data_IF_621952078324
#
_entry.id   IF_621952078324
#
_cell.length_a   1.000
_cell.length_b   1.000
_cell.length_c   1.000
_cell.angle_alpha   90.00
_cell.angle_beta   90.00
_cell.angle_gamma   90.00
#
_symmetry.space_group_name_H-M   'P 1'
#
loop_
_entity.id
_entity.type
_entity.pdbx_description
1 polymer ?
#
# COMPACT_ATOMS: atom_id res chain seq x y z
N UNK A 1 33.31 18.10 1.97
CA UNK A 1 32.28 19.78 1.75
C UNK A 1 31.14 18.92 1.29
N UNK A 2 31.39 18.24 -0.17
CA UNK A 2 30.09 18.46 -1.04
C UNK A 2 29.14 17.36 -0.25
N UNK A 3 29.59 16.46 0.27
CA UNK A 3 29.03 15.14 0.85
C UNK A 3 28.02 15.59 2.44
N UNK A 4 28.59 16.62 2.83
CA UNK A 4 27.75 17.25 4.15
C UNK A 4 25.72 16.77 4.54
N UNK A 5 25.56 16.82 3.47
CA UNK A 5 24.19 17.19 3.48
C UNK A 5 23.27 15.48 2.78
N UNK A 6 24.38 15.00 2.53
CA UNK A 6 23.80 14.02 1.29
C UNK A 6 23.84 12.37 2.11
N UNK A 7 22.81 11.76 2.21
CA UNK A 7 22.67 10.53 2.24
C UNK A 7 23.41 9.27 1.68
N UNK A 8 24.71 9.07 2.16
CA UNK A 8 25.17 7.94 1.63
C UNK A 8 25.35 6.68 2.20
N UNK A 9 24.95 5.66 0.94
CA UNK A 9 25.11 4.46 1.12
C UNK A 9 26.90 3.70 0.81
N UNK A 10 27.54 2.91 1.51
CA UNK A 10 28.86 2.80 1.70
C UNK A 10 28.62 0.53 1.80
N UNK A 11 29.10 0.31 1.14
CA UNK A 11 28.67 -1.08 0.71
C UNK A 11 30.04 -1.88 1.02
N UNK A 12 30.49 -2.69 2.18
CA UNK A 12 31.53 -3.56 2.19
C UNK A 12 31.08 -4.98 2.20
N UNK A 13 32.39 -5.64 1.97
CA UNK A 13 31.93 -7.38 1.85
C UNK A 13 31.68 -8.05 3.12
N UNK A 14 32.06 -7.02 4.31
CA UNK A 14 31.73 -7.79 5.53
C UNK A 14 31.61 -7.36 6.66
N UNK A 15 30.82 -7.55 7.46
CA UNK A 15 30.21 -6.71 9.10
C UNK A 15 31.52 -6.53 9.57
N UNK A 16 32.47 -7.30 9.79
CA UNK A 16 33.74 -6.98 10.61
C UNK A 16 34.02 -5.85 10.25
N UNK A 17 34.23 -5.42 8.64
CA UNK A 17 34.69 -4.26 7.84
C UNK A 17 33.76 -3.09 7.70
N UNK A 18 32.80 -3.36 7.92
CA UNK A 18 31.63 -2.30 8.26
C UNK A 18 31.81 -1.81 9.85
N UNK A 19 31.43 -2.66 10.85
CA UNK A 19 32.00 -2.16 12.21
C UNK A 19 33.54 -1.58 12.21
N UNK A 20 34.25 -2.05 11.67
CA UNK A 20 35.77 -1.14 11.72
C UNK A 20 35.36 0.05 11.23
N UNK A 21 35.11 0.19 9.63
CA UNK A 21 34.73 1.64 9.42
C UNK A 21 34.01 2.35 10.40
N UNK A 22 33.36 1.96 10.60
CA UNK A 22 32.29 2.57 11.51
C UNK A 22 32.64 3.28 12.91
N UNK A 23 33.58 2.68 13.61
CA UNK A 23 34.30 2.77 14.60
C UNK A 23 35.19 3.80 14.25
N UNK A 24 36.04 4.18 13.27
CA UNK A 24 37.13 4.93 12.52
C UNK A 24 36.24 6.43 12.09
N UNK A 25 35.06 6.15 11.09
CA UNK A 25 34.20 7.23 10.78
C UNK A 25 33.68 7.84 12.56
N UNK A 26 33.33 7.39 13.20
CA UNK A 26 32.80 7.88 14.75
C UNK A 26 33.90 8.44 15.35
N UNK A 27 35.24 7.86 15.41
CA UNK A 27 35.55 8.45 16.65
C UNK A 27 36.97 9.44 16.01
N UNK A 28 37.13 9.46 13.91
CA UNK A 28 38.33 10.81 13.65
C UNK A 28 37.19 11.70 12.99
N UNK A 29 36.24 11.24 12.49
CA UNK A 29 35.49 11.92 11.89
C UNK A 29 34.24 12.86 12.26
N UNK A 30 33.84 12.37 13.42
CA UNK A 30 32.31 12.61 14.56
C UNK A 30 31.30 12.83 12.88
N UNK A 31 31.44 11.54 12.02
CA UNK A 31 30.48 11.89 11.28
C UNK A 31 28.99 10.47 11.59
N UNK A 32 27.74 11.06 11.51
CA UNK A 32 27.14 10.36 12.03
C UNK A 32 26.56 8.96 11.24
N UNK A 33 26.69 8.02 11.67
CA UNK A 33 26.92 6.52 11.00
C UNK A 33 25.53 5.28 11.48
N UNK A 34 25.06 4.89 10.63
CA UNK A 34 24.35 3.64 10.91
C UNK A 34 25.06 2.34 10.66
N UNK A 35 24.48 1.38 10.94
CA UNK A 35 25.62 -0.37 10.74
C UNK A 35 23.90 -1.03 9.83
N UNK A 36 24.39 -1.61 9.10
CA UNK A 36 23.17 -2.75 8.57
C UNK A 36 24.15 -4.14 7.97
N UNK A 37 23.82 -5.11 9.13
CA UNK A 37 24.81 -6.25 9.19
C UNK A 37 23.61 -7.61 9.25
N UNK A 38 24.57 -8.48 8.97
CA UNK A 38 23.34 -9.83 8.87
C UNK A 38 23.73 -10.24 10.05
N UNK A 39 24.11 -9.85 11.66
CA UNK A 39 24.07 -9.99 12.56
C UNK A 39 22.88 -9.39 13.66
N UNK A 40 23.10 -8.20 12.69
CA UNK A 40 21.52 -7.33 13.48
C UNK A 40 20.27 -8.04 13.38
N UNK A 41 19.60 -8.30 14.38
CA UNK A 41 18.10 -8.24 14.35
C UNK A 41 16.88 -7.69 13.54
N UNK A 42 15.74 -7.78 12.95
CA UNK A 42 14.84 -7.73 12.42
C UNK A 42 14.60 -5.76 12.44
N UNK A 43 14.27 -5.73 14.13
CA UNK A 43 14.22 -4.38 14.69
C UNK A 43 15.21 -3.32 14.63
N UNK A 44 16.70 -4.04 14.69
CA UNK A 44 17.78 -3.03 14.67
C UNK A 44 18.10 -2.75 13.31
N UNK A 45 18.21 -3.42 11.93
CA UNK A 45 17.74 -2.63 10.97
C UNK A 45 16.38 -1.73 10.70
N UNK A 46 15.53 -2.02 11.30
CA UNK A 46 14.61 -0.73 11.12
C UNK A 46 14.56 0.20 11.89
N UNK A 47 15.29 -0.07 12.51
CA UNK A 47 15.84 1.30 13.52
C UNK A 47 17.13 1.92 12.92
N UNK A 48 18.09 1.74 12.67
CA UNK A 48 19.10 1.94 11.46
C UNK A 48 18.60 2.25 10.08
N UNK A 49 17.62 1.83 9.53
CA UNK A 49 16.88 2.46 8.83
C UNK A 49 16.25 3.81 8.65
N UNK A 50 15.32 3.79 9.90
CA UNK A 50 14.29 5.08 10.28
C UNK A 50 15.59 5.87 10.64
N UNK A 51 16.70 5.64 11.12
CA UNK A 51 17.42 6.79 11.43
C UNK A 51 18.62 7.36 10.44
N UNK A 52 18.96 6.16 9.03
CA UNK A 52 19.31 6.93 7.86
C UNK A 52 18.37 7.90 7.07
N UNK A 53 17.39 7.36 7.53
CA UNK A 53 15.99 8.19 6.52
C UNK A 53 16.01 9.82 7.08
N UNK A 54 15.91 9.48 8.36
CA UNK A 54 15.54 10.82 9.22
C UNK A 54 16.53 11.86 8.75
N UNK A 55 16.58 13.09 8.02
CA UNK A 55 16.96 14.07 7.29
C UNK A 55 18.27 14.19 8.64
N UNK A 56 17.67 14.51 10.12
CA UNK A 56 19.07 14.99 10.86
C UNK A 56 19.74 13.63 11.51
N UNK A 57 19.20 12.02 11.17
CA UNK A 57 19.73 11.33 11.46
C UNK A 57 21.33 10.64 10.85
N UNK A 58 21.47 9.20 10.28
CA UNK A 58 22.75 8.69 9.89
C UNK A 58 22.84 9.60 8.19
N UNK A 59 24.32 9.89 8.30
CA UNK A 59 24.74 10.36 7.16
C UNK A 59 24.95 9.59 6.42
N UNK A 60 25.99 8.49 7.10
CA UNK A 60 26.27 6.80 6.26
C UNK A 60 25.39 5.84 6.38
N UNK A 61 25.14 5.54 5.82
CA UNK A 61 24.49 3.94 6.34
C UNK A 61 26.24 2.62 6.07
N UNK A 62 26.22 2.28 6.37
CA UNK A 62 27.15 0.86 6.54
C UNK A 62 26.77 -0.09 6.41
N UNK A 63 26.66 -0.88 5.06
CA UNK A 63 26.26 -2.21 4.94
C UNK A 63 27.42 -3.22 4.59
N UNK A 64 26.71 -4.86 5.07
CA UNK A 64 27.81 -5.58 4.89
C UNK A 64 26.77 -6.26 3.53
N UNK A 65 27.31 -7.18 2.83
CA UNK A 65 26.67 -7.65 1.33
C UNK A 65 25.13 -8.28 1.67
N UNK A 66 25.07 -9.42 2.54
CA UNK A 66 24.10 -9.92 2.92
C UNK A 66 22.87 -8.96 3.69
N UNK A 67 23.88 -7.77 4.48
CA UNK A 67 22.72 -6.79 5.38
C UNK A 67 21.74 -6.15 4.12
N UNK A 68 22.56 -5.70 2.77
CA UNK A 68 21.10 -5.17 1.86
C UNK A 68 19.96 -5.38 1.49
N UNK A 69 20.00 -6.58 1.39
CA UNK A 69 19.03 -7.60 1.32
C UNK A 69 17.22 -7.02 1.13
N UNK A 70 16.87 -6.63 0.51
CA UNK A 70 15.40 -6.64 1.02
C UNK A 70 14.52 -4.84 1.09
N UNK A 71 15.67 -3.98 1.75
CA UNK A 71 14.91 -2.31 1.41
C UNK A 71 15.08 -1.49 0.28
N UNK A 72 15.11 -0.37 0.72
CA UNK A 72 14.75 0.36 -0.65
C UNK A 72 15.18 1.72 -0.07
N UNK A 73 16.12 2.21 -0.39
CA UNK A 73 16.78 3.91 -0.27
C UNK A 73 17.04 4.87 -1.23
N UNK A 74 15.65 4.53 -1.84
CA UNK A 74 15.80 5.70 -3.09
C UNK A 74 15.78 7.44 -2.78
N UNK A 75 15.87 7.40 -1.22
CA UNK A 75 16.23 8.84 -1.18
C UNK A 75 17.36 8.85 -1.19
N UNK A 76 18.57 7.97 -1.02
CA UNK A 76 20.27 7.91 -1.31
C UNK A 76 20.27 8.11 -2.52
N UNK A 77 21.03 8.74 -3.16
CA UNK A 77 21.52 9.56 -4.64
C UNK A 77 23.37 8.76 -4.54
N UNK A 78 23.71 8.37 -3.59
CA UNK A 78 25.53 8.50 -3.25
C UNK A 78 25.95 6.78 -3.16
N UNK A 79 26.58 6.23 -3.60
CA UNK A 79 26.68 4.86 -3.47
C UNK A 79 28.33 4.95 -3.43
N UNK A 80 28.85 4.62 -2.89
CA UNK A 80 30.45 4.21 -1.96
C UNK A 80 30.33 2.45 -2.13
N UNK A 81 31.41 2.20 -3.00
CA UNK A 81 31.89 0.21 -3.36
C UNK A 81 32.89 0.29 -2.66
N UNK A 82 32.83 -0.05 -1.18
CA UNK A 82 34.16 -0.40 -1.01
C UNK A 82 35.01 -1.16 -1.29
N UNK A 83 34.88 -2.17 -1.79
CA UNK A 83 35.48 -3.06 -2.28
C UNK A 83 34.61 -3.82 -3.74
N UNK A 84 35.21 -4.28 -4.66
CA UNK A 84 33.95 -4.61 -5.71
C UNK A 84 34.64 -6.31 -5.76
N UNK A 85 33.01 -6.83 -5.62
CA UNK A 85 32.85 -8.35 -5.70
C UNK A 85 33.74 -8.98 -6.79
N UNK A 86 34.14 -10.18 -6.63
CA UNK A 86 34.30 -11.08 -7.64
C UNK A 86 33.28 -11.15 -8.77
N UNK A 87 31.63 -11.52 -8.56
CA UNK A 87 30.65 -11.66 -9.27
C UNK A 87 30.46 -9.93 -10.01
N UNK A 88 30.15 -10.01 -11.02
CA UNK A 88 29.32 -9.13 -12.04
C UNK A 88 28.00 -8.97 -11.54
N UNK A 89 27.45 -10.24 -11.02
CA UNK A 89 25.78 -10.03 -10.51
C UNK A 89 25.41 -9.37 -9.52
N UNK A 90 26.52 -9.85 -8.26
CA UNK A 90 26.49 -9.02 -6.78
C UNK A 90 26.70 -8.02 -7.29
N UNK A 91 27.80 -7.32 -7.97
CA UNK A 91 27.95 -5.79 -8.56
C UNK A 91 26.52 -5.31 -8.75
N UNK A 92 26.05 -5.67 -10.01
CA UNK A 92 24.74 -5.07 -10.05
C UNK A 92 23.61 -5.18 -9.43
N UNK A 93 23.69 -5.56 -8.29
CA UNK A 93 22.85 -5.83 -7.20
C UNK A 93 22.98 -5.19 -6.28
N UNK A 94 24.04 -4.59 -6.02
CA UNK A 94 24.85 -3.56 -4.82
C UNK A 94 24.13 -2.44 -5.53
N UNK A 95 24.44 -2.05 -7.03
CA UNK A 95 24.03 -0.81 -7.62
C UNK A 95 22.94 -0.84 -7.28
N UNK A 96 22.04 -1.88 -8.02
CA UNK A 96 20.19 -2.37 -7.76
C UNK A 96 19.46 -1.79 -6.59
N UNK A 97 20.26 -1.37 -5.32
CA UNK A 97 20.14 -0.92 -4.40
C UNK A 97 19.93 0.69 -4.50
N UNK A 98 19.89 1.44 -5.12
CA UNK A 98 19.53 2.48 -5.57
C UNK A 98 19.32 2.96 -6.92
N UNK A 99 19.50 1.70 -8.13
CA UNK A 99 19.03 1.80 -9.44
C UNK A 99 17.66 1.02 -9.36
N UNK A 100 17.08 1.88 -8.65
CA UNK A 100 14.87 1.31 -8.70
C UNK A 100 14.29 2.08 -9.69
N UNK A 101 13.08 2.05 -10.32
CA UNK A 101 11.92 2.55 -10.42
C UNK A 101 11.50 3.49 -9.05
N UNK A 102 11.71 4.57 -9.58
CA UNK A 102 10.86 5.64 -7.70
C UNK A 102 12.02 6.84 -7.69
N UNK A 103 13.66 6.35 -7.98
CA UNK A 103 14.58 6.82 -7.65
C UNK A 103 14.69 8.40 -8.39
N UNK A 104 14.62 9.46 -7.75
CA UNK A 104 14.69 10.39 -8.34
C UNK A 104 16.04 11.25 -8.47
N UNK A 105 17.33 11.31 -8.55
CA UNK A 105 18.04 11.82 -8.63
C UNK A 105 18.82 10.94 -9.32
N UNK A 106 20.06 11.20 -9.79
CA UNK A 106 21.26 10.32 -10.74
C UNK A 106 22.26 9.86 -9.57
N UNK A 107 22.50 8.43 -9.50
CA UNK A 107 23.29 7.69 -8.84
C UNK A 107 24.58 8.22 -9.44
N UNK A 108 25.10 8.33 -8.10
CA UNK A 108 26.30 8.94 -8.36
C UNK A 108 27.49 7.62 -7.62
N UNK A 109 28.28 6.75 -7.93
CA UNK A 109 28.46 5.51 -7.81
C UNK A 109 30.58 5.72 -7.44
N UNK A 110 31.28 6.02 -6.27
CA UNK A 110 32.15 6.06 -5.88
C UNK A 110 32.91 4.95 -5.64
N UNK A 111 34.13 4.61 -6.44
CA UNK A 111 35.10 3.34 -6.39
C UNK A 111 36.11 3.76 -6.27
N UNK A 112 36.72 3.75 -4.56
CA UNK A 112 37.34 3.78 -4.20
C UNK A 112 38.29 2.33 -3.94
N UNK A 113 39.65 2.61 -4.92
CA UNK A 113 40.39 1.52 -5.23
C UNK A 113 42.63 1.68 -4.83
N UNK A 114 42.80 0.76 -4.36
CA UNK A 114 44.49 1.04 -4.36
C UNK A 114 44.98 0.72 -5.34
N UNK A 115 45.85 1.64 -6.09
CA UNK A 115 46.72 1.52 -7.22
C UNK A 115 47.73 0.36 -6.70
N UNK A 116 48.07 -0.40 -8.15
CA UNK A 116 48.34 -1.92 -8.24
C UNK A 116 47.83 -3.27 -7.86
N UNK A 117 46.52 -2.83 -7.24
CA UNK A 117 46.03 -4.32 -6.46
C UNK A 117 44.98 -5.02 -7.32
N UNK A 118 44.91 -6.40 -7.18
CA UNK A 118 43.22 -7.03 -7.77
C UNK A 118 42.36 -5.97 -8.09
N UNK A 119 42.20 -4.92 -7.23
CA UNK A 119 40.83 -4.40 -7.18
C UNK A 119 40.90 -3.28 -8.05
N UNK A 120 41.85 -2.63 -8.53
CA UNK A 120 42.25 -2.05 -9.88
C UNK A 120 42.32 -2.40 -11.14
N UNK A 121 42.71 -3.54 -11.04
CA UNK A 121 42.69 -4.51 -12.61
C UNK A 121 40.94 -5.21 -12.26
N UNK A 122 40.31 -4.98 -11.21
CA UNK A 122 38.87 -5.67 -11.39
C UNK A 122 37.65 -4.56 -11.30
N UNK A 123 38.45 -3.16 -11.54
CA UNK A 123 38.09 -1.88 -11.90
C UNK A 123 37.53 -1.90 -13.48
N UNK A 124 39.00 -2.23 -13.99
CA UNK A 124 38.80 -1.41 -14.99
C UNK A 124 38.51 -2.80 -16.19
N UNK A 125 37.89 -4.05 -15.36
CA UNK A 125 37.36 -5.03 -15.59
C UNK A 125 35.87 -4.49 -15.79
N UNK A 126 35.52 -4.18 -14.75
CA UNK A 126 34.25 -3.75 -14.91
C UNK A 126 33.68 -2.36 -15.90
N UNK A 127 34.24 -1.61 -15.88
CA UNK A 127 34.32 -0.18 -15.86
C UNK A 127 34.60 -0.38 -17.91
N UNK A 128 35.40 -0.91 -18.35
CA UNK A 128 35.67 -0.79 -19.76
C UNK A 128 35.23 -1.94 -20.24
N UNK A 129 35.44 -2.92 -20.22
CA UNK A 129 35.19 -4.80 -20.51
C UNK A 129 33.61 -4.99 -20.57
N UNK A 130 33.05 -4.60 -19.26
CA UNK A 130 31.68 -4.77 -18.93
C UNK A 130 30.60 -3.53 -18.86
N UNK A 131 31.24 -2.35 -18.99
CA UNK A 131 30.57 -0.89 -18.96
C UNK A 131 29.76 -1.53 -17.63
N UNK A 132 29.27 -1.80 -16.50
CA UNK A 132 28.67 -1.80 -16.12
C UNK A 132 28.01 -0.62 -14.80
N UNK A 133 28.98 0.01 -14.42
CA UNK A 133 28.83 1.46 -13.90
C UNK A 133 28.17 2.58 -14.29
N UNK A 134 27.97 2.37 -16.33
CA UNK A 134 27.24 3.38 -16.59
C UNK A 134 25.84 3.00 -17.15
N UNK A 135 25.86 1.54 -17.17
CA UNK A 135 24.75 0.69 -17.74
C UNK A 135 24.69 -0.51 -16.88
N UNK A 136 23.13 -0.91 -17.07
CA UNK A 136 23.14 -2.29 -17.04
C UNK A 136 23.32 -2.86 -18.25
N UNK A 137 23.79 -3.75 -16.95
CA UNK A 137 24.53 -4.78 -18.46
C UNK A 137 24.24 -6.30 -18.14
N UNK A 138 23.14 -6.85 -18.90
CA UNK A 138 22.74 -8.27 -19.01
C UNK A 138 23.35 -9.39 -19.43
N UNK A 139 24.78 -9.47 -20.06
CA UNK A 139 25.31 -9.82 -20.61
C UNK A 139 26.79 -10.08 -19.92
N UNK A 140 26.55 -9.47 -18.70
CA UNK A 140 28.16 -9.13 -17.98
C UNK A 140 28.44 -10.27 -17.18
N UNK A 141 27.60 -11.52 -16.32
CA UNK A 141 28.14 -12.71 -16.33
C UNK A 141 28.13 -13.69 -17.37
N UNK A 142 27.54 -13.77 -18.77
CA UNK A 142 28.33 -14.49 -19.36
C UNK A 142 29.19 -14.53 -20.13
N UNK A 143 29.61 -13.21 -19.95
CA UNK A 143 31.15 -12.40 -20.84
C UNK A 143 32.17 -12.75 -19.78
N UNK A 144 31.98 -12.97 -18.35
CA UNK A 144 32.71 -12.93 -17.46
C UNK A 144 33.59 -14.06 -17.77
N UNK A 145 31.91 -15.44 -17.55
CA UNK A 145 32.53 -16.93 -17.43
C UNK A 145 33.11 -17.40 -18.95
N UNK A 146 32.90 -16.35 -19.66
CA UNK A 146 34.08 -16.79 -21.43
C UNK A 146 35.01 -16.72 -20.65
N UNK A 147 35.54 -15.59 -20.16
CA UNK A 147 37.18 -14.95 -20.25
C UNK A 147 37.40 -15.07 -18.95
N UNK A 148 36.39 -15.77 -17.98
CA UNK A 148 37.36 -16.00 -16.66
C UNK A 148 38.98 -17.09 -16.09
N UNK A 149 38.90 -17.84 -17.01
CA UNK A 149 40.45 -18.77 -17.34
C UNK A 149 41.61 -17.91 -17.56
N UNK A 150 41.46 -16.86 -18.42
CA UNK A 150 42.54 -15.20 -18.74
C UNK A 150 42.20 -14.44 -17.99
N UNK A 151 40.84 -14.32 -17.12
CA UNK A 151 41.16 -13.11 -16.47
C UNK A 151 41.93 -13.39 -14.59
N UNK A 152 41.70 -14.28 -14.60
CA UNK A 152 41.70 -14.80 -13.36
C UNK A 152 43.38 -14.95 -12.42
N UNK A 153 43.97 -15.19 -13.34
CA UNK A 153 45.55 -15.04 -13.40
C UNK A 153 45.98 -13.81 -13.51
N UNK A 154 45.25 -12.93 -14.22
CA UNK A 154 45.88 -11.70 -14.52
C UNK A 154 45.41 -10.61 -13.19
N UNK A 155 44.22 -11.33 -12.36
CA UNK A 155 43.51 -10.65 -11.29
C UNK A 155 44.53 -11.11 -9.86
N UNK A 156 44.47 -12.09 -9.96
CA UNK A 156 45.57 -12.88 -8.87
C UNK A 156 46.79 -12.54 -8.98
N UNK A 157 47.47 -12.52 -10.30
CA UNK A 157 49.12 -12.12 -10.57
C UNK A 157 49.65 -10.85 -9.65
N UNK A 158 51.09 -10.83 -9.99
CA UNK A 158 51.81 -10.07 -9.99
C UNK A 158 51.44 -8.25 -10.85
N UNK A 159 51.64 -7.62 -10.22
CA UNK A 159 51.17 -6.60 -11.28
C UNK A 159 52.54 -6.07 -12.25
N UNK A 160 52.99 -7.16 -12.88
CA UNK A 160 54.00 -6.80 -14.20
C UNK A 160 53.24 -5.76 -15.49
N UNK A 161 54.33 -5.19 -15.86
CA UNK A 161 53.63 -4.98 -17.52
C UNK A 161 53.50 -5.53 -18.02
N UNK A 162 53.84 -7.42 -18.37
CA UNK A 162 53.46 -7.80 -19.36
C UNK A 162 51.98 -8.48 -18.91
N UNK A 163 51.44 -8.56 -17.51
CA UNK A 163 50.09 -9.22 -16.91
C UNK A 163 49.43 -7.81 -17.54
N UNK A 164 49.75 -6.12 -17.35
CA UNK A 164 48.96 -5.02 -17.75
C UNK A 164 48.48 -5.00 -19.39
N UNK A 165 49.86 -5.29 -20.12
CA UNK A 165 49.33 -5.51 -21.29
C UNK A 165 48.18 -6.74 -21.51
N UNK A 166 48.50 -7.65 -21.05
CA UNK A 166 47.52 -9.21 -21.57
C UNK A 166 46.25 -9.12 -21.37
N UNK A 167 46.03 -7.73 -19.63
CA UNK A 167 44.47 -7.66 -19.25
C UNK A 167 44.00 -6.51 -20.33
N UNK A 168 44.87 -5.53 -20.84
CA UNK A 168 44.59 -4.71 -21.60
C UNK A 168 43.43 -5.27 -23.04
N UNK A 169 44.33 -6.82 -23.82
CA UNK A 169 44.20 -7.17 -24.77
C UNK A 169 42.49 -7.69 -23.98
N UNK A 170 42.95 -8.94 -23.54
CA UNK A 170 41.43 -9.42 -22.58
C UNK A 170 40.33 -8.60 -22.71
N UNK A 171 40.53 -6.96 -22.35
CA UNK A 171 39.50 -6.18 -22.01
C UNK A 171 38.95 -5.89 -22.99
N UNK A 172 39.58 -5.48 -24.06
CA UNK A 172 39.46 -5.04 -25.41
C UNK A 172 38.53 -6.14 -26.44
N UNK A 173 38.98 -7.28 -26.18
CA UNK A 173 38.15 -8.66 -26.92
C UNK A 173 36.79 -9.35 -26.06
N UNK A 174 37.26 -8.77 -24.50
CA UNK A 174 35.30 -8.82 -23.91
C UNK A 174 34.81 -7.81 -24.05
N UNK A 175 35.33 -6.22 -24.29
CA UNK A 175 34.56 -5.20 -24.49
C UNK A 175 33.74 -5.99 -26.29
N UNK A 176 34.24 -6.09 -27.19
CA UNK A 176 33.67 -6.43 -28.58
C UNK A 176 33.08 -7.63 -28.29
N UNK A 177 33.33 -8.51 -27.26
CA UNK A 177 31.94 -9.64 -27.20
C UNK A 177 30.81 -9.21 -26.43
N UNK A 178 31.18 -7.85 -25.14
CA UNK A 178 29.61 -7.60 -24.99
C UNK A 178 28.89 -6.92 -26.07
N UNK A 179 29.05 -5.77 -26.51
CA UNK A 179 28.78 -5.36 -27.70
C UNK A 179 28.12 -6.24 -28.78
N UNK A 180 28.90 -7.49 -28.89
CA UNK A 180 28.24 -8.79 -30.03
C UNK A 180 26.88 -9.02 -29.10
N UNK A 181 27.10 -9.55 -28.07
CA UNK A 181 25.77 -10.51 -27.33
C UNK A 181 24.71 -9.30 -27.07
N UNK A 182 25.29 -7.79 -27.00
CA UNK A 182 23.52 -6.86 -26.54
C UNK A 182 23.37 -6.53 -27.79
N UNK A 183 23.79 -6.59 -29.21
CA UNK A 183 23.54 -6.51 -30.24
C UNK A 183 22.40 -7.48 -30.16
N UNK A 184 22.60 -8.59 -29.74
CA UNK A 184 22.04 -10.26 -30.38
C UNK A 184 20.64 -10.26 -29.36
N UNK A 185 20.80 -9.44 -27.84
CA UNK A 185 19.86 -9.77 -27.64
C UNK A 185 18.86 -8.50 -27.76
N UNK A 186 19.04 -7.66 -28.14
CA UNK A 186 18.40 -6.28 -29.05
C UNK A 186 17.90 -6.59 -30.01
N UNK A 187 18.26 -7.69 -30.66
CA UNK A 187 17.61 -8.00 -32.12
C UNK A 187 16.69 -9.43 -31.82
N UNK A 188 16.78 -10.26 -30.75
CA UNK A 188 15.77 -10.76 -30.32
C UNK A 188 14.79 -10.48 -29.74
N UNK A 189 14.80 -9.25 -29.02
CA UNK A 189 13.12 -8.69 -28.31
C UNK A 189 12.21 -8.82 -28.67
N UNK A 190 11.30 -9.36 -28.42
CA UNK A 190 9.65 -9.31 -28.93
C UNK A 190 9.06 -8.30 -27.98
N UNK A 191 9.29 -7.18 -28.72
CA UNK A 191 8.83 -5.56 -28.65
C UNK A 191 7.31 -5.41 -28.49
N UNK A 192 6.11 -6.59 -29.60
CA UNK A 192 5.07 -7.10 -28.87
C UNK A 192 4.37 -7.69 -27.75
N UNK A 193 5.86 -8.42 -27.27
CA UNK A 193 5.55 -8.83 -25.83
C UNK A 193 5.76 -7.88 -24.90
N UNK A 194 7.00 -7.53 -24.90
CA UNK A 194 7.03 -6.07 -23.88
C UNK A 194 6.18 -4.87 -23.88
N UNK A 195 5.29 -4.56 -24.89
CA UNK A 195 4.67 -3.69 -25.10
C UNK A 195 3.26 -4.18 -24.52
N UNK A 196 2.73 -5.17 -24.63
CA UNK A 196 1.76 -6.56 -24.20
C UNK A 196 2.08 -6.32 -22.48
N UNK A 197 2.93 -6.47 -22.42
CA UNK A 197 3.43 -6.90 -20.58
C UNK A 197 3.34 -5.71 -19.61
N UNK A 198 3.71 -4.27 -20.80
CA UNK A 198 3.80 -3.76 -19.92
C UNK A 198 2.83 -1.53 -21.06
N UNK A 199 1.48 -1.68 -21.06
CA UNK A 199 1.08 -0.89 -21.89
C UNK A 199 0.90 0.34 -21.07
N UNK A 200 2.35 1.64 -21.96
CA UNK A 200 2.54 2.40 -21.00
C UNK A 200 1.41 3.85 -20.93
N UNK A 201 0.26 3.75 -21.69
CA UNK A 201 -0.81 4.42 -21.63
C UNK A 201 -2.13 4.13 -20.67
N UNK A 202 -2.03 2.60 -20.87
CA UNK A 202 -2.77 2.37 -19.90
C UNK A 202 -2.13 2.00 -18.28
N UNK A 203 -0.83 1.90 -18.13
CA UNK A 203 -0.50 1.89 -17.06
C UNK A 203 -0.28 3.34 -16.53
N UNK A 204 -0.05 3.94 -17.00
CA UNK A 204 0.13 5.48 -16.55
C UNK A 204 -1.57 6.02 -16.44
N UNK A 205 -2.32 5.90 -16.73
CA UNK A 205 -4.00 6.07 -16.52
C UNK A 205 -3.95 5.60 -14.98
N UNK A 206 -3.79 4.52 -14.47
CA UNK A 206 -4.32 3.51 -13.91
C UNK A 206 -3.15 4.26 -12.67
N UNK A 207 -1.27 4.49 -12.75
CA UNK A 207 -0.82 5.57 -11.60
C UNK A 207 -1.45 6.43 -11.35
N UNK A 208 -2.27 7.15 -12.86
CA UNK A 208 -2.27 8.90 -12.00
C UNK A 208 -3.57 8.85 -10.96
N UNK A 209 -4.77 7.67 -11.75
CA UNK A 209 -5.50 7.65 -10.79
C UNK A 209 -5.63 7.44 -9.01
N UNK A 210 -4.62 6.30 -9.47
CA UNK A 210 -3.91 5.63 -7.71
C UNK A 210 -2.60 7.29 -7.10
N UNK A 211 -2.46 7.94 -7.77
CA UNK A 211 -1.72 8.96 -7.02
C UNK A 211 -3.15 9.77 -6.98
N UNK A 212 -4.05 9.81 -7.65
CA UNK A 212 -5.44 11.12 -7.11
C UNK A 212 -5.94 10.78 -6.15
N UNK A 213 -6.31 8.98 -6.31
CA UNK A 213 -6.94 8.69 -4.99
C UNK A 213 -6.07 9.09 -3.36
N UNK A 214 -4.86 8.67 -3.82
CA UNK A 214 -3.57 8.61 -2.22
C UNK A 214 -3.50 9.90 -2.14
N UNK A 215 -3.94 10.99 -3.01
CA UNK A 215 -4.22 12.50 -2.63
C UNK A 215 -5.39 12.67 -1.82
N UNK A 216 -6.66 12.11 -1.78
CA UNK A 216 -7.80 12.73 -1.64
C UNK A 216 -8.34 11.53 -0.87
N UNK A 217 -7.37 11.25 0.32
CA UNK A 217 -7.56 10.04 1.19
C UNK A 217 -8.19 10.74 2.37
N UNK A 218 -9.76 9.64 2.55
CA UNK A 218 -10.29 10.11 3.35
C UNK A 218 -10.07 9.25 5.17
N UNK A 219 -9.48 8.38 4.58
CA UNK A 219 -9.13 7.13 5.38
C UNK A 219 -8.35 7.97 6.87
N UNK A 220 -7.78 9.00 6.89
CA UNK A 220 -7.40 9.89 8.46
C UNK A 220 -8.04 10.14 9.41
N UNK A 221 -9.22 11.06 8.33
CA UNK A 221 -10.66 11.39 9.10
C UNK A 221 -11.46 10.10 9.49
N UNK A 222 -11.92 9.20 8.78
CA UNK A 222 -12.51 8.00 9.21
C UNK A 222 -11.83 7.37 10.23
N UNK A 223 -10.38 6.97 10.59
CA UNK A 223 -9.45 6.34 11.32
C UNK A 223 -9.60 7.43 13.05
N UNK A 224 -9.54 8.72 12.60
CA UNK A 224 -9.44 9.39 13.59
C UNK A 224 -10.89 9.50 14.50
N UNK A 225 -11.88 9.72 13.80
CA UNK A 225 -13.77 9.23 14.35
C UNK A 225 -13.66 8.56 14.82
N UNK A 226 -13.28 7.00 14.56
CA UNK A 226 -13.06 5.70 14.82
C UNK A 226 -12.03 5.64 16.31
N UNK A 227 -11.43 5.90 15.97
CA UNK A 227 -10.63 5.72 17.02
C UNK A 227 -10.76 6.73 18.26
N UNK A 228 -11.44 7.94 18.27
CA UNK A 228 -12.32 8.74 19.38
C UNK A 228 -13.40 8.12 19.84
N UNK A 229 -14.22 7.03 18.84
CA UNK A 229 -15.28 7.08 19.54
C UNK A 229 -15.40 5.30 20.02
N UNK A 230 -13.78 4.48 19.82
CA UNK A 230 -13.55 3.29 20.69
C UNK A 230 -12.64 4.00 21.86
N UNK A 231 -12.23 5.21 21.86
CA UNK A 231 -11.52 6.09 23.25
C UNK A 231 -9.64 5.05 23.01
N UNK A 232 -9.77 4.87 21.70
CA UNK A 232 -8.01 4.94 21.45
C UNK A 232 -7.40 5.73 21.31
N UNK A 233 -5.89 6.13 21.85
CA UNK A 233 -5.60 7.17 22.09
C UNK A 233 -4.55 6.86 20.74
N UNK A 234 -4.02 8.05 20.24
CA UNK A 234 -2.54 7.85 19.33
C UNK A 234 -2.55 9.43 19.19
N UNK A 235 -0.97 8.94 19.21
CA UNK A 235 0.06 10.30 18.88
C UNK A 235 0.56 10.46 17.32
N UNK A 236 0.25 12.00 17.35
CA UNK A 236 0.67 12.44 15.77
C UNK A 236 2.42 12.86 15.70
N UNK A 237 3.52 12.42 15.48
CA UNK A 237 5.13 12.62 15.27
C UNK A 237 4.80 13.79 14.28
N UNK A 238 6.19 14.42 14.25
CA UNK A 238 6.38 15.75 13.95
C UNK A 238 6.67 14.99 11.94
N UNK A 239 7.39 13.86 11.62
CA UNK A 239 6.99 12.99 10.58
C UNK A 239 5.48 12.76 9.64
N UNK A 240 4.38 13.39 10.50
CA UNK A 240 3.00 13.36 9.96
C UNK A 240 2.66 11.37 10.25
N UNK A 241 3.53 10.90 10.84
CA UNK A 241 3.14 8.95 11.01
C UNK A 241 2.42 9.29 12.39
N UNK A 242 1.60 8.01 13.14
CA UNK A 242 0.71 7.83 14.17
C UNK A 242 1.13 6.99 14.61
N UNK A 243 0.97 7.01 16.43
CA UNK A 243 1.72 6.41 16.97
C UNK A 243 0.65 5.83 17.91
N UNK A 244 0.06 4.76 18.17
CA UNK A 244 -0.96 3.97 19.05
C UNK A 244 -0.04 3.43 20.06
N UNK A 245 0.10 4.16 21.37
CA UNK A 245 0.45 2.86 22.29
C UNK A 245 0.30 1.42 22.57
N UNK A 246 1.00 0.79 23.55
CA UNK A 246 0.74 -0.28 24.10
C UNK A 246 -0.99 -0.26 24.78
N UNK A 247 -1.83 -1.23 24.24
CA UNK A 247 -3.15 -1.29 24.88
C UNK A 247 -3.40 -2.53 25.99
N UNK A 248 -3.26 -2.26 27.28
CA UNK A 248 -3.31 -3.11 28.21
C UNK A 248 -4.70 -3.72 27.75
N UNK A 249 -4.86 -5.03 27.81
CA UNK A 249 -5.44 -6.28 27.78
C UNK A 249 -6.48 -6.34 28.87
N UNK A 250 -6.19 -4.95 29.84
CA UNK A 250 -8.05 -5.08 30.51
C UNK A 250 -8.48 -4.07 30.54
N UNK A 251 -7.71 -2.95 29.80
CA UNK A 251 -8.66 -1.89 29.62
C UNK A 251 -9.37 -1.73 27.53
N UNK A 252 -9.16 -2.56 27.11
CA UNK A 252 -9.73 -3.07 26.22
C UNK A 252 -11.47 -3.60 26.56
N UNK A 253 -12.16 -2.30 26.02
CA UNK A 253 -13.84 -2.26 25.66
C UNK A 253 -13.92 -3.85 24.90
N UNK A 254 -15.07 -4.96 25.32
CA UNK A 254 -15.05 -5.87 24.05
C UNK A 254 -15.54 -5.32 23.07
N UNK A 255 -15.68 -3.84 22.71
CA UNK A 255 -16.17 -3.26 21.16
C UNK A 255 -14.59 -3.43 20.18
N UNK A 256 -13.13 -3.45 20.51
CA UNK A 256 -12.50 -3.29 20.38
C UNK A 256 -11.53 -4.42 20.22
N UNK A 257 -11.82 -5.11 21.05
CA UNK A 257 -11.15 -6.94 20.85
C UNK A 257 -11.19 -7.70 19.67
N UNK A 258 -9.83 -7.55 19.62
CA UNK A 258 -9.51 -8.42 18.23
C UNK A 258 -9.44 -7.35 16.91
N UNK A 259 -9.08 -6.17 17.23
CA UNK A 259 -8.44 -5.58 16.47
C UNK A 259 -6.71 -5.64 16.11
N UNK A 260 -5.92 -5.46 15.20
CA UNK A 260 -4.70 -5.97 15.27
C UNK A 260 -3.96 -4.67 15.27
N UNK A 261 -3.94 -3.79 16.52
CA UNK A 261 -3.25 -2.56 16.81
C UNK A 261 -1.66 -2.89 17.07
N UNK A 262 -0.84 -3.88 16.96
CA UNK A 262 0.41 -4.10 17.87
C UNK A 262 0.36 -4.81 18.94
N UNK A 263 -0.45 -5.37 19.37
CA UNK A 263 -0.77 -6.10 20.55
C UNK A 263 0.30 -5.61 22.43
N UNK A 264 1.26 -6.09 22.47
CA UNK A 264 2.38 -5.64 23.12
C UNK A 264 3.34 -4.30 23.19
N UNK A 265 3.66 -3.64 21.72
CA UNK A 265 4.58 -3.19 21.21
C UNK A 265 4.29 -1.96 20.66
N UNK A 266 2.38 -1.46 20.89
CA UNK A 266 2.04 -0.86 20.30
C UNK A 266 1.82 -0.69 18.59
N UNK A 267 1.66 0.24 17.97
CA UNK A 267 1.88 0.39 16.30
C UNK A 267 2.05 1.57 15.57
N UNK A 268 3.17 1.85 14.76
CA UNK A 268 2.95 2.84 14.35
C UNK A 268 2.42 2.71 12.54
N UNK A 269 2.00 3.94 12.39
CA UNK A 269 1.54 3.98 10.90
C UNK A 269 1.73 5.18 9.75
N UNK A 270 1.04 5.11 9.22
CA UNK A 270 0.76 6.39 8.11
C UNK A 270 0.17 5.91 6.61
N UNK A 271 -0.32 6.86 6.24
CA UNK A 271 -1.32 7.36 5.19
C UNK A 271 -0.51 7.41 3.82
N UNK A 272 0.47 7.95 3.56
CA UNK A 272 2.07 8.24 3.25
C UNK A 272 2.60 7.11 3.04
N UNK A 273 2.50 7.20 1.33
CA UNK A 273 3.23 5.94 0.62
C UNK A 273 4.88 6.24 0.60
N UNK A 274 5.11 7.39 0.27
CA UNK A 274 6.43 7.83 0.51
C UNK A 274 6.86 7.59 1.79
N UNK A 275 6.65 7.32 2.86
CA UNK A 275 7.07 7.88 3.82
C UNK A 275 6.94 5.91 4.36
N UNK A 276 6.26 5.36 3.90
CA UNK A 276 5.90 3.86 4.15
C UNK A 276 6.90 2.85 3.23
N UNK A 277 7.33 3.77 2.41
CA UNK A 277 8.71 3.10 1.08
C UNK A 277 9.83 3.28 1.73
N UNK A 278 10.34 4.30 2.62
CA UNK A 278 11.64 4.86 3.79
C UNK A 278 11.58 4.09 4.44
N UNK A 279 10.74 4.04 5.52
CA UNK A 279 10.37 3.12 6.92
C UNK A 279 9.09 2.19 6.90
N UNK A 280 9.88 0.81 6.67
CA UNK A 280 9.17 -0.32 6.69
C UNK A 280 8.45 -1.16 8.13
N UNK A 281 9.26 -0.17 8.65
CA UNK A 281 8.61 -0.38 9.87
C UNK A 281 7.07 0.01 10.71
N UNK A 282 6.64 0.78 9.81
CA UNK A 282 5.66 1.99 9.43
C UNK A 282 4.45 0.60 9.13
N UNK A 283 3.34 0.97 9.25
CA UNK A 283 2.44 -0.01 8.95
C UNK A 283 1.17 1.39 8.09
N UNK A 284 1.61 0.81 6.00
CA UNK A 284 1.19 1.83 5.60
C UNK A 284 -0.30 1.89 5.46
N UNK A 285 -0.91 2.29 5.72
CA UNK A 285 -2.96 2.01 6.29
C UNK A 285 -3.64 3.19 4.93
N UNK A 286 -4.14 1.55 4.47
CA UNK A 286 -4.90 1.74 2.95
C UNK A 286 -6.36 1.22 3.38
N UNK A 287 -7.18 0.71 2.04
CA UNK A 287 -8.48 0.58 2.74
C UNK A 287 -8.36 -1.23 2.77
N UNK A 288 -7.57 -1.53 2.16
CA UNK A 288 -7.45 -3.00 2.22
C UNK A 288 -6.03 -3.73 3.54
N UNK A 289 -5.52 -2.53 4.28
CA UNK A 289 -4.89 -2.74 5.33
C UNK A 289 -5.80 -4.11 6.30
N UNK A 290 -5.35 -4.88 6.76
CA UNK A 290 -5.92 -5.71 7.98
C UNK A 290 -6.29 -5.17 9.03
N UNK A 291 -5.86 -4.04 10.10
CA UNK A 291 -6.50 -3.12 10.88
C UNK A 291 -7.63 -2.43 10.01
N UNK A 292 -8.02 -2.07 8.67
CA UNK A 292 -9.08 -1.60 8.04
C UNK A 292 -10.05 -2.51 8.26
N UNK A 293 -9.73 -3.53 7.58
CA UNK A 293 -10.77 -5.33 7.05
C UNK A 293 -11.16 -5.05 8.44
N UNK A 294 -10.54 -5.58 9.38
CA UNK A 294 -11.58 -5.36 10.77
C UNK A 294 -11.87 -4.67 11.61
N UNK A 295 -11.40 -2.99 11.57
CA UNK A 295 -12.18 -2.19 11.63
C UNK A 295 -13.94 -1.73 10.86
N UNK A 296 -13.64 -2.24 9.31
CA UNK A 296 -15.21 -2.37 8.67
C UNK A 296 -15.47 -3.62 9.25
N UNK A 297 -15.60 -4.26 9.51
CA UNK A 297 -16.08 -6.04 10.00
C UNK A 297 -16.86 -5.41 10.84
N UNK A 298 -16.01 -4.97 12.59
CA UNK A 298 -16.74 -4.69 13.68
C UNK A 298 -17.25 -3.92 13.30
N UNK A 299 -17.85 -2.83 12.22
CA UNK A 299 -18.21 -1.47 12.27
C UNK A 299 -19.63 -1.98 11.43
N UNK A 300 -19.89 -3.29 10.97
CA UNK A 300 -21.22 -3.92 9.86
C UNK A 300 -21.81 -4.41 10.76
N UNK A 301 -20.81 -5.48 11.50
CA UNK A 301 -21.44 -6.38 12.48
C UNK A 301 -21.86 -5.94 14.04
N UNK A 302 -20.83 -5.27 14.67
CA UNK A 302 -21.28 -4.92 15.97
C UNK A 302 -22.93 -4.52 15.96
N UNK A 303 -22.84 -4.56 17.26
CA UNK A 303 -24.16 -3.68 17.60
C UNK A 303 -24.70 -2.39 18.08
N UNK A 304 -22.76 -1.91 18.56
CA UNK A 304 -22.66 -0.75 18.82
C UNK A 304 -22.77 0.52 17.66
N UNK A 305 -23.66 1.64 18.07
CA UNK A 305 -24.19 2.28 17.43
C UNK A 305 -25.81 2.15 16.25
N UNK A 306 -25.93 0.66 16.81
CA UNK A 306 -27.34 0.61 15.72
C UNK A 306 -28.58 1.10 16.52
N UNK A 307 -28.53 1.86 17.60
CA UNK A 307 -29.89 2.07 18.33
C UNK A 307 -29.54 3.16 19.18
N UNK A 308 -30.15 3.92 19.18
CA UNK A 308 -30.03 5.75 19.69
C UNK A 308 -31.18 6.62 20.33
N UNK A 309 -31.17 6.59 21.13
CA UNK A 309 -32.54 7.82 21.51
C UNK A 309 -31.77 9.08 21.86
N UNK A 310 -32.14 10.62 21.15
CA UNK A 310 -31.61 12.10 20.86
C UNK A 310 -32.43 12.45 20.81
N UNK A 311 -31.99 13.73 21.63
CA UNK A 311 -32.75 14.90 21.19
C UNK A 311 -32.37 16.29 19.67
N UNK A 312 -33.21 15.93 19.40
CA UNK A 312 -33.43 17.17 18.16
C UNK A 312 -33.52 18.76 18.46
N UNK A 313 -32.62 19.64 18.21
CA UNK A 313 -32.75 20.82 18.15
C UNK A 313 -33.79 21.41 16.86
N UNK A 314 -34.94 22.15 16.81
CA UNK A 314 -35.58 22.45 15.82
C UNK A 314 -36.25 23.65 16.09
N UNK A 315 -36.83 24.76 15.31
CA UNK A 315 -37.76 25.71 15.32
C UNK A 315 -38.77 25.17 14.80
N UNK A 316 -38.70 24.55 13.65
CA UNK A 316 -39.25 24.05 12.41
C UNK A 316 -40.78 22.43 13.09
N UNK A 317 -40.00 21.99 13.65
CA UNK A 317 -40.64 20.92 14.42
C UNK A 317 -41.32 21.11 15.59
N UNK A 318 -42.76 20.81 16.10
CA UNK A 318 -43.40 21.04 16.86
C UNK A 318 -42.48 19.97 18.10
N UNK A 319 -42.42 20.76 19.70
CA UNK A 319 -41.65 20.07 20.31
C UNK A 319 -42.71 19.21 20.98
N UNK A 320 -41.89 18.10 21.38
CA UNK A 320 -42.09 16.24 21.93
C UNK A 320 -42.92 15.60 20.94
N UNK A 321 -42.69 15.75 19.30
CA UNK A 321 -42.65 14.94 18.40
C UNK A 321 -41.33 14.12 18.02
N UNK A 322 -42.04 13.17 18.35
CA UNK A 322 -40.79 11.82 17.62
C UNK A 322 -40.54 11.98 16.02
N UNK A 323 -39.86 12.02 15.65
CA UNK A 323 -39.02 11.49 14.22
C UNK A 323 -38.08 10.33 14.33
N UNK A 324 -38.25 9.56 13.32
CA UNK A 324 -37.17 8.04 13.35
C UNK A 324 -36.22 8.18 12.23
N UNK A 325 -35.62 7.80 12.42
CA UNK A 325 -34.10 7.48 11.57
C UNK A 325 -33.97 6.32 10.94
N UNK A 326 -34.04 5.32 10.16
CA UNK A 326 -33.91 4.10 10.17
C UNK A 326 -33.02 3.77 8.72
N UNK A 327 -31.86 3.16 9.29
CA UNK A 327 -31.03 2.69 7.92
C UNK A 327 -31.16 0.93 7.72
N UNK A 328 -31.02 0.68 6.01
CA UNK A 328 -31.40 -0.26 6.27
C UNK A 328 -30.04 -0.91 5.15
N UNK A 329 -29.37 -1.72 5.40
CA UNK A 329 -28.63 -2.15 4.66
C UNK A 329 -29.13 -2.91 2.81
N UNK A 330 -28.78 -2.87 2.11
CA UNK A 330 -28.78 -4.07 0.89
C UNK A 330 -28.26 -4.51 0.65
N UNK A 331 -28.22 -6.15 1.03
CA UNK A 331 -27.29 -7.20 0.68
C UNK A 331 -27.92 -8.06 -0.41
N UNK A 332 -27.09 -8.42 -1.15
CA UNK A 332 -26.79 -9.67 -1.66
C UNK A 332 -26.38 -11.19 -1.69
N UNK A 333 -27.07 -12.16 -1.31
CA UNK A 333 -26.59 -13.78 -0.86
C UNK A 333 -25.74 -13.88 -2.03
N UNK A 334 -24.40 -13.76 -2.21
CA UNK A 334 -23.25 -14.18 -3.46
C UNK A 334 -21.86 -15.07 -3.38
N UNK A 335 -21.91 -15.66 -3.77
CA UNK A 335 -19.91 -15.86 -3.53
C UNK A 335 -18.98 -14.57 -3.66
N UNK A 336 -18.28 -14.34 -2.35
CA UNK A 336 -17.45 -12.73 -2.70
C UNK A 336 -16.44 -12.64 -4.02
N UNK A 337 -16.31 -13.54 -4.45
CA UNK A 337 -15.80 -13.41 -6.20
C UNK A 337 -17.06 -12.54 -7.27
N UNK A 338 -18.12 -12.47 -6.91
CA UNK A 338 -18.96 -11.41 -7.76
C UNK A 338 -19.01 -9.92 -7.68
N UNK A 339 -18.14 -9.63 -6.52
CA UNK A 339 -18.21 -8.49 -5.50
C UNK A 339 -19.49 -7.61 -5.86
N UNK A 340 -20.76 -7.94 -6.00
CA UNK A 340 -21.93 -7.54 -5.83
C UNK A 340 -21.81 -5.86 -5.32
N UNK A 341 -21.81 -6.24 -3.89
CA UNK A 341 -21.76 -4.89 -3.50
C UNK A 341 -21.06 -3.88 -4.23
N UNK A 342 -20.35 -3.67 -5.18
CA UNK A 342 -19.46 -2.79 -5.64
C UNK A 342 -20.69 -2.19 -7.06
N UNK A 343 -21.50 -3.15 -7.17
CA UNK A 343 -22.48 -2.97 -8.59
C UNK A 343 -23.53 -1.98 -8.12
N UNK A 344 -24.03 -2.16 -7.29
CA UNK A 344 -25.17 -2.00 -6.01
C UNK A 344 -25.06 -0.21 -6.54
N UNK A 345 -26.17 0.37 -6.75
CA UNK A 345 -26.29 1.94 -6.70
C UNK A 345 -26.44 3.04 -5.41
N UNK A 346 -26.79 2.13 -4.80
CA UNK A 346 -27.33 2.31 -3.05
C UNK A 346 -27.06 1.18 -2.32
N UNK A 347 -26.38 0.83 -1.44
CA UNK A 347 -25.80 -0.13 -0.92
C UNK A 347 -26.71 0.23 0.93
N UNK A 348 -27.13 1.58 0.96
CA UNK A 348 -27.69 1.93 1.91
C UNK A 348 -29.16 2.72 2.21
N UNK A 349 -29.98 2.50 2.66
CA UNK A 349 -31.04 3.33 2.30
C UNK A 349 -31.59 3.97 3.76
N UNK A 350 -31.62 4.71 4.08
CA UNK A 350 -31.73 5.77 5.00
C UNK A 350 -33.36 6.33 4.49
N UNK A 351 -33.99 5.67 6.15
CA UNK A 351 -35.82 6.78 5.95
C UNK A 351 -35.60 7.48 7.30
N UNK A 352 -36.00 8.94 6.98
CA UNK A 352 -36.55 9.27 7.73
C UNK A 352 -37.49 9.79 7.72
N UNK A 353 -38.39 9.22 8.85
CA UNK A 353 -39.58 9.86 9.24
C UNK A 353 -40.63 10.38 10.34
N UNK A 354 -42.21 11.18 9.56
CA UNK A 354 -41.98 11.81 10.56
C UNK A 354 -43.06 11.39 11.72
N UNK A 355 -43.65 11.83 12.86
CA UNK A 355 -44.57 10.81 13.56
C UNK A 355 -46.15 10.52 12.81
N UNK A 356 -46.31 11.42 12.01
CA UNK A 356 -47.44 11.40 11.32
C UNK A 356 -47.07 10.06 9.82
N UNK A 357 -45.72 9.30 9.77
CA UNK A 357 -45.45 8.76 8.83
C UNK A 357 -45.14 9.36 7.12
N UNK A 358 -44.72 10.90 7.42
CA UNK A 358 -44.43 11.95 5.86
C UNK A 358 -42.77 11.15 5.76
N UNK A 359 -42.50 10.54 4.97
CA UNK A 359 -41.09 10.46 4.39
C UNK A 359 -40.75 11.36 4.03
N UNK A 360 -39.86 12.06 4.89
CA UNK A 360 -38.76 13.12 4.68
C UNK A 360 -37.05 12.90 3.99
N UNK A 361 -36.91 11.75 4.06
CA UNK A 361 -35.49 11.71 3.59
C UNK A 361 -35.07 12.35 2.30
N UNK A 362 -35.47 12.40 1.08
CA UNK A 362 -35.09 13.20 0.05
C UNK A 362 -34.85 14.83 0.82
N UNK A 363 -35.41 15.31 1.47
CA UNK A 363 -35.73 16.50 1.57
C UNK A 363 -34.19 17.12 2.67
N UNK A 364 -34.57 15.85 3.93
CA UNK A 364 -33.71 16.21 5.28
C UNK A 364 -32.30 15.38 5.36
N UNK A 365 -31.04 15.43 4.85
CA UNK A 365 -29.93 14.54 5.04
C UNK A 365 -29.86 14.09 6.56
N UNK A 366 -28.59 13.20 6.32
CA UNK A 366 -28.13 13.02 7.51
C UNK A 366 -27.39 14.34 8.13
N UNK A 367 -26.36 14.98 7.51
CA UNK A 367 -25.63 15.85 7.64
C UNK A 367 -26.10 17.49 8.28
N UNK A 368 -27.77 17.78 7.90
CA UNK A 368 -27.95 18.30 7.78
C UNK A 368 -29.00 18.71 9.39
N UNK A 369 -28.73 17.24 9.96
CA UNK A 369 -29.33 16.88 11.30
C UNK A 369 -28.66 16.69 12.24
N UNK A 370 -26.87 16.60 11.75
CA UNK A 370 -26.30 15.98 13.12
C UNK A 370 -25.57 17.06 13.73
N UNK A 371 -25.63 17.98 13.13
CA UNK A 371 -25.14 18.93 14.06
C UNK A 371 -26.21 19.69 15.26
N UNK A 372 -27.42 19.53 15.20
CA UNK A 372 -28.40 19.78 16.13
C UNK A 372 -29.22 18.63 17.29
N UNK A 373 -28.19 17.88 17.11
CA UNK A 373 -28.62 16.46 17.35
C UNK A 373 -27.77 16.49 18.85
N UNK A 374 -28.35 16.50 20.40
CA UNK A 374 -28.18 16.19 21.75
C UNK A 374 -28.36 15.23 22.18
N UNK A 375 -27.44 14.61 22.89
CA UNK A 375 -27.46 13.58 23.85
C UNK A 375 -28.48 13.33 24.32
N UNK A 376 -30.10 12.29 24.98
CA UNK A 376 -30.70 12.38 25.78
C UNK A 376 -30.15 10.93 26.71
N UNK A 377 -30.29 11.64 28.16
CA UNK A 377 -30.09 10.87 29.20
C UNK A 377 -30.68 9.50 29.37
N UNK A 378 -30.33 8.50 29.82
CA UNK A 378 -30.62 6.65 29.56
C UNK A 378 -32.30 6.70 30.26
N UNK A 379 -32.60 7.57 31.04
CA UNK A 379 -33.48 7.33 31.70
C UNK A 379 -34.99 7.99 31.56
N UNK A 380 -34.77 9.43 30.58
CA UNK A 380 -35.67 10.19 29.59
C UNK A 380 -35.69 9.66 28.60
N UNK A 381 -34.59 9.04 27.88
CA UNK A 381 -34.97 8.34 27.07
C UNK A 381 -35.93 6.60 26.87
N UNK A 382 -35.59 6.11 28.06
CA UNK A 382 -36.24 4.85 28.81
C UNK A 382 -37.95 5.24 28.88
N UNK A 383 -38.48 6.57 29.38
CA UNK A 383 -39.41 7.17 29.52
C UNK A 383 -40.25 7.55 27.88
N UNK A 384 -39.47 8.16 26.93
CA UNK A 384 -40.03 8.31 25.77
C UNK A 384 -40.36 6.84 24.88
N UNK A 385 -39.11 6.13 25.19
CA UNK A 385 -39.27 4.85 24.52
C UNK A 385 -41.35 3.94 25.44
N UNK A 386 -40.90 3.94 26.77
CA UNK A 386 -42.05 3.68 26.55
C UNK A 386 -43.71 4.40 26.40
N UNK A 387 -43.51 5.75 26.64
CA UNK A 387 -44.65 6.41 26.12
C UNK A 387 -44.92 6.70 24.93
N UNK A 388 -43.98 6.69 23.54
CA UNK A 388 -44.24 6.30 22.12
C UNK A 388 -43.78 4.98 21.33
N UNK A 389 -43.70 4.22 22.41
CA UNK A 389 -43.70 2.87 21.72
C UNK A 389 -44.28 1.88 20.18
N UNK A 390 -45.30 2.52 20.89
CA UNK A 390 -46.42 1.82 19.60
C UNK A 390 -46.63 3.05 18.40
N UNK A 391 -45.79 4.04 18.14
CA UNK A 391 -45.52 4.90 17.34
C UNK A 391 -44.60 4.77 16.69
N UNK A 392 -43.45 4.73 17.38
CA UNK A 392 -41.83 4.14 16.80
C UNK A 392 -42.06 2.55 16.48
N UNK A 393 -42.58 2.00 16.36
CA UNK A 393 -42.83 0.33 16.11
C UNK A 393 -43.71 0.64 14.82
N UNK A 394 -45.06 1.56 14.81
CA UNK A 394 -45.52 1.66 13.83
C UNK A 394 -44.53 2.35 12.38
N UNK A 395 -44.12 3.12 12.76
CA UNK A 395 -43.16 4.19 11.80
C UNK A 395 -41.85 3.20 11.52
N UNK A 396 -41.46 2.56 12.06
CA UNK A 396 -40.52 1.42 11.54
C UNK A 396 -40.94 0.59 10.94
N UNK A 397 -42.19 -0.01 10.55
CA UNK A 397 -42.74 -0.97 9.48
C UNK A 397 -43.05 -0.03 8.07
N UNK A 398 -43.62 1.16 8.61
CA UNK A 398 -43.84 1.91 7.15
C UNK A 398 -42.04 2.22 7.20
N UNK A 399 -41.27 2.42 7.36
CA UNK A 399 -39.77 2.86 7.11
C UNK A 399 -39.60 1.73 6.19
N UNK A 400 -39.80 0.46 6.42
CA UNK A 400 -39.19 -0.75 6.02
C UNK A 400 -39.74 -1.15 4.82
N UNK A 401 -41.66 -0.59 4.71
CA UNK A 401 -42.05 -0.48 3.48
C UNK A 401 -41.48 0.80 2.37
N UNK A 402 -40.95 1.39 2.85
CA UNK A 402 -40.87 2.96 2.29
C UNK A 402 -39.24 2.41 1.23
N UNK A 403 -38.25 1.39 2.02
CA UNK A 403 -37.19 0.85 1.87
C UNK A 403 -37.35 -0.43 0.96
N UNK A 404 -38.48 -0.85 0.74
CA UNK A 404 -38.39 -2.44 0.84
C UNK A 404 -39.19 -1.93 -0.65
N UNK A 405 -39.58 -0.88 -1.31
CA UNK A 405 -40.18 -0.62 -2.26
C UNK A 405 -38.99 -0.16 -3.27
N UNK A 406 -37.94 0.82 -2.45
CA UNK A 406 -36.79 1.21 -3.36
C UNK A 406 -36.21 -0.33 -3.84
N UNK A 407 -36.02 -1.71 -3.34
CA UNK A 407 -35.23 -2.47 -3.87
C UNK A 407 -35.41 -3.03 -5.56
N UNK A 408 -36.63 -3.03 -5.86
CA UNK A 408 -36.41 -3.32 -7.10
C UNK A 408 -36.04 -2.36 -8.62
N UNK A 409 -35.45 -0.88 -7.89
CA UNK A 409 -35.07 -0.09 -8.82
C UNK A 409 -33.86 -0.50 -8.91
N UNK A 410 -33.15 -0.31 -7.39
CA UNK A 410 -31.74 -0.63 -7.01
C UNK A 410 -31.12 -2.15 -7.76
N UNK A 411 -32.35 -3.02 -7.89
CA UNK A 411 -31.62 -4.05 -8.57
C UNK A 411 -31.63 -5.01 -9.89
N UNK A 412 -32.70 -3.76 -10.63
CA UNK A 412 -33.16 -3.43 -12.14
C UNK A 412 -31.45 -2.59 -12.47
N UNK A 413 -31.29 -1.91 -11.67
CA UNK A 413 -30.14 -0.71 -12.02
C UNK A 413 -28.73 -1.41 -11.89
N UNK A 414 -28.58 -2.49 -10.34
CA UNK A 414 -27.48 -3.38 -10.72
C UNK A 414 -27.28 -4.12 -11.44
N UNK A 415 -28.37 -5.03 -11.40
CA UNK A 415 -27.91 -6.22 -12.56
C UNK A 415 -28.19 -5.61 -14.46
N UNK A 416 -28.50 -4.33 -14.30
CA UNK A 416 -28.29 -3.58 -15.66
C UNK A 416 -26.83 -3.48 -15.92
N UNK A 417 -26.58 -2.69 -15.07
CA UNK A 417 -24.79 -2.37 -14.77
C UNK A 417 -23.43 -3.63 -14.87
N UNK A 418 -24.37 -4.52 -13.91
CA UNK A 418 -23.22 -5.83 -13.82
C UNK A 418 -23.38 -6.76 -15.20
N UNK A 419 -24.30 -6.90 -15.88
CA UNK A 419 -24.67 -7.62 -16.90
C UNK A 419 -24.04 -6.96 -17.95
N UNK A 420 -23.88 -6.00 -18.26
CA UNK A 420 -23.63 -4.63 -19.49
C UNK A 420 -21.90 -5.30 -19.26
N UNK A 421 -21.04 -4.69 -18.34
CA UNK A 421 -19.30 -5.23 -17.34
C UNK A 421 -19.36 -6.80 -18.01
N UNK A 422 -19.90 -7.40 -17.48
CA UNK A 422 -19.59 -9.13 -18.04
C UNK A 422 -19.71 -9.64 -19.29
N UNK A 423 -21.18 -8.91 -20.02
CA UNK A 423 -21.46 -9.25 -21.46
C UNK A 423 -20.51 -8.28 -22.65
N UNK A 424 -19.56 -7.20 -21.83
CA UNK A 424 -18.33 -6.67 -22.31
C UNK A 424 -17.17 -7.63 -22.28
N UNK A 425 -16.84 -8.15 -21.54
CA UNK A 425 -16.03 -9.58 -21.20
C UNK A 425 -15.89 -10.54 -21.68
N UNK A 426 -16.81 -11.06 -21.67
CA UNK A 426 -17.62 -12.30 -22.54
C UNK A 426 -17.29 -11.99 -23.93
N UNK A 427 -17.83 -11.09 -24.73
CA UNK A 427 -17.22 -10.79 -26.07
C UNK A 427 -16.17 -10.53 -26.54
N UNK A 428 -15.46 -10.28 -25.58
CA UNK A 428 -13.94 -9.27 -25.88
C UNK A 428 -12.78 -11.14 -26.03
N UNK A 429 -13.70 -11.97 -24.82
CA UNK A 429 -12.15 -13.25 -24.73
C UNK A 429 -13.28 -14.49 -26.07
N UNK A 430 -14.54 -14.03 -26.00
CA UNK A 430 -14.97 -14.61 -27.65
C UNK A 430 -14.35 -14.16 -28.72
N UNK A 431 -14.23 -12.83 -29.19
CA UNK A 431 -13.63 -12.85 -30.13
C UNK A 431 -12.32 -13.06 -29.86
N UNK A 432 -11.20 -12.91 -28.97
CA UNK A 432 -10.08 -13.56 -28.54
C UNK A 432 -9.78 -14.85 -29.08
N UNK A 433 -10.77 -15.60 -28.55
CA UNK A 433 -10.73 -17.21 -29.26
C UNK A 433 -10.71 -17.53 -30.96
N UNK A 434 -11.21 -16.45 -31.79
CA UNK A 434 -11.02 -16.59 -33.08
C UNK A 434 -9.57 -16.11 -33.27
N UNK A 435 -8.72 -15.83 -32.57
CA UNK A 435 -7.85 -15.48 -32.95
C UNK A 435 -6.32 -15.63 -32.41
N UNK A 436 -6.37 -16.32 -31.05
CA UNK A 436 -5.66 -16.56 -30.18
C UNK A 436 -5.86 -18.12 -29.87
N UNK A 437 -5.76 -19.44 -29.86
CA UNK A 437 -5.81 -20.54 -29.20
C UNK A 437 -5.64 -20.90 -28.29
N UNK A 438 -4.68 -19.62 -27.45
CA UNK A 438 -4.62 -20.07 -25.90
C UNK A 438 -5.86 -20.00 -24.76
N UNK A 439 -7.31 -18.60 -25.73
CA UNK A 439 -8.14 -19.04 -24.60
C UNK A 439 -9.22 -19.89 -25.21
N UNK A 440 -9.41 -20.77 -23.80
CA UNK A 440 -9.84 -21.68 -23.42
C UNK A 440 -11.29 -21.64 -23.44
N UNK A 441 -12.88 -22.82 -23.99
CA UNK A 441 -13.77 -22.45 -23.98
C UNK A 441 -14.54 -22.43 -22.32
N UNK A 442 -13.51 -23.20 -21.87
CA UNK A 442 -14.00 -23.27 -20.13
C UNK A 442 -14.35 -21.74 -19.76
N UNK A 443 -12.86 -21.47 -20.07
CA UNK A 443 -13.27 -19.68 -19.15
C UNK A 443 -14.36 -18.82 -19.34
N UNK A 444 -14.61 -18.88 -21.05
CA UNK A 444 -15.53 -18.63 -21.27
C UNK A 444 -17.15 -18.99 -20.32
N UNK A 445 -17.51 -20.19 -20.86
CA UNK A 445 -18.09 -20.55 -19.94
C UNK A 445 -18.19 -20.58 -18.73
N UNK A 446 -17.67 -20.67 -17.59
CA UNK A 446 -17.40 -19.75 -16.24
C UNK A 446 -17.77 -18.28 -16.36
N UNK A 447 -16.92 -17.51 -16.89
CA UNK A 447 -17.81 -16.05 -17.16
C UNK A 447 -19.60 -16.13 -17.43
N UNK A 448 -20.00 -16.71 -18.19
CA UNK A 448 -21.55 -16.91 -18.60
C UNK A 448 -22.03 -17.76 -17.20
N UNK A 449 -21.20 -18.46 -16.66
CA UNK A 449 -22.12 -19.26 -15.38
C UNK A 449 -22.12 -18.62 -14.18
N UNK A 450 -20.86 -17.41 -14.01
CA UNK A 450 -20.83 -16.44 -12.62
C UNK A 450 -21.69 -15.13 -13.03
N UNK A 451 -22.21 -14.42 -14.33
CA UNK A 451 -22.99 -13.62 -14.97
C UNK A 451 -23.96 -13.82 -14.94
N UNK A 452 -24.75 -15.30 -14.93
CA UNK A 452 -26.04 -16.02 -14.68
C UNK A 452 -25.86 -15.58 -13.27
N UNK A 453 -25.44 -16.37 -12.65
CA UNK A 453 -25.15 -16.85 -10.56
C UNK A 453 -25.27 -14.92 -10.08
N UNK A 454 -24.74 -14.23 -10.94
CA UNK A 454 -24.80 -12.58 -9.92
C UNK A 454 -26.13 -11.88 -10.55
N UNK A 455 -26.99 -12.09 -11.85
CA UNK A 455 -28.33 -11.63 -11.87
C UNK A 455 -29.17 -12.09 -11.39
N UNK A 456 -29.06 -13.52 -10.75
CA UNK A 456 -29.70 -13.97 -10.03
C UNK A 456 -29.70 -13.57 -8.99
N UNK A 457 -28.43 -13.79 -8.15
CA UNK A 457 -28.58 -12.96 -6.57
C UNK A 457 -29.02 -11.18 -6.63
N UNK A 458 -28.72 -10.16 -8.07
CA UNK A 458 -29.07 -8.73 -7.73
C UNK A 458 -30.44 -9.27 -8.40
N UNK A 459 -31.42 -10.19 -8.28
CA UNK A 459 -32.49 -10.17 -8.36
C UNK A 459 -33.44 -10.49 -7.05
N UNK A 460 -32.51 -11.29 -6.07
CA UNK A 460 -32.70 -11.67 -4.69
C UNK A 460 -32.44 -10.34 -3.68
N UNK A 461 -32.15 -9.57 -4.38
CA UNK A 461 -32.07 -8.62 -2.64
C UNK A 461 -32.44 -8.56 -1.71
N UNK A 462 -32.29 -8.37 -0.31
CA UNK A 462 -32.71 -8.24 0.35
C UNK A 462 -32.47 -7.03 1.42
N UNK A 463 -33.17 -6.65 2.31
CA UNK A 463 -33.02 -5.62 3.26
C UNK A 463 -32.69 -6.10 4.64
N UNK A 464 -31.52 -5.64 5.03
CA UNK A 464 -31.53 -6.08 6.53
C UNK A 464 -31.55 -4.68 7.36
N UNK A 465 -31.98 -4.89 8.90
CA UNK A 465 -31.55 -3.56 9.70
C UNK A 465 -30.47 -3.36 9.99
N UNK A 466 -30.27 -2.22 9.86
CA UNK A 466 -29.41 -1.52 10.55
C UNK A 466 -28.71 -0.82 11.39
N UNK A 467 -29.72 0.14 11.56
CA UNK A 467 -29.40 0.94 12.73
C UNK A 467 -30.80 1.96 12.33
N UNK A 468 -31.76 2.34 14.06
CA UNK A 468 -33.02 2.90 14.25
C UNK A 468 -32.01 4.09 15.30
N UNK A 469 -32.57 5.54 15.01
CA UNK A 469 -32.41 6.65 15.85
C UNK A 469 -33.62 7.26 16.01
N UNK A 470 -34.21 7.22 17.70
CA UNK A 470 -35.29 8.30 17.91
C UNK A 470 -34.86 9.51 18.02
N UNK A 471 -35.61 10.23 17.44
CA UNK A 471 -35.27 12.14 17.63
C UNK A 471 -36.51 12.65 18.32
N UNK A 472 -36.21 13.10 19.40
CA UNK A 472 -37.24 13.66 20.08
C UNK A 472 -37.21 15.41 19.70
N UNK A 473 -38.33 15.89 18.83
CA UNK A 473 -37.74 17.40 18.53
C UNK A 473 -38.16 18.26 19.92
N UNK A 474 -36.98 19.40 20.27
CA UNK A 474 -37.01 20.65 21.26
C UNK A 474 -36.70 21.88 20.47
N UNK A 475 -37.02 22.99 21.56
CA UNK A 475 -36.51 24.03 20.90
C UNK A 475 -35.28 24.47 21.20
N UNK A 476 -35.05 25.01 20.31
CA UNK A 476 -33.63 25.54 20.60
C UNK A 476 -33.00 25.89 21.18
#
# INVERSE_FOLDING_TARGET
GELKHKKVLLIARSGATVESLEAVLRLHAGIKTAIFTEQMTLLERDQAAAFFADSEGAQILLCSEIGSEGRNFQFASQLILWDLPANPDTLEQRIGRLDRIGQTQQIMLHVPYVQGTAQERLYHWYSSALNMFNQISPTAQSVQEQYIQELKPMLEGADTDENRTTLKNVIEEAAQTRLRLEAQLQAGRDRLLEYNSCRPRVAGRIADAMRDFDGHNLLPQFIERFFASANIEHNIQRDGSWVIAPIDSTEISDYIDGLPLGDEDGMTLTFEREQALQREDIAFITHEHPLMQAIYELASTSTFGNTTVAMLKSAAVPQGMVLLEVNFRVEAIAPKLLNLPATLSTQNIRVFISEQGSDLSARISADMIMPHIERLDKNRARQVIKARGDVIEQRYYEAEDIARQQLAEIGEQASARFSQQWSREIKRLKHLQTINPNVRPAEIERLEQLKSQGEQALAGLSLVPDSIRVLVAVKP
#
